data_IF_534976285507
#
_entry.id   IF_534976285507
#
_cell.length_a   1.000
_cell.length_b   1.000
_cell.length_c   1.000
_cell.angle_alpha   90.00
_cell.angle_beta   90.00
_cell.angle_gamma   90.00
#
_symmetry.space_group_name_H-M   'P 1'
#
loop_
_entity.id
_entity.type
_entity.pdbx_description
1 polymer ?
#
# COMPACT_ATOMS: atom_id res chain seq x y z
N UNK A 1 -3.42 -42.49 66.30
CA UNK A 1 -4.85 -42.88 65.75
C UNK A 1 -4.58 -41.51 64.76
N UNK A 2 -5.24 -41.81 63.71
CA UNK A 2 -6.01 -41.11 62.88
C UNK A 2 -4.86 -39.43 62.24
N UNK A 3 -4.27 -39.43 60.95
CA UNK A 3 -5.18 -38.96 59.86
C UNK A 3 -5.03 -37.68 59.28
N UNK A 4 -4.65 -36.88 58.46
CA UNK A 4 -5.30 -35.90 57.40
C UNK A 4 -4.04 -34.83 57.07
N UNK A 5 -3.28 -35.39 55.73
CA UNK A 5 -3.90 -35.03 54.31
C UNK A 5 -4.35 -33.45 54.16
N UNK A 6 -3.33 -32.74 53.23
CA UNK A 6 -3.39 -31.60 52.76
C UNK A 6 -2.47 -30.84 51.95
N UNK A 7 -1.89 -31.54 51.20
CA UNK A 7 -0.89 -31.58 49.60
C UNK A 7 -2.03 -30.53 48.68
N UNK A 8 -1.28 -29.27 48.74
CA UNK A 8 -1.70 -27.80 47.76
C UNK A 8 -0.43 -27.55 46.94
N UNK A 9 -0.37 -28.24 45.74
CA UNK A 9 0.64 -27.71 44.68
C UNK A 9 0.24 -27.35 43.71
N UNK A 10 0.61 -26.20 43.89
CA UNK A 10 -0.31 -24.66 42.71
C UNK A 10 0.48 -25.01 41.76
N UNK A 11 0.46 -25.22 40.60
CA UNK A 11 1.21 -25.47 39.48
C UNK A 11 0.95 -24.26 38.52
N UNK A 12 2.10 -22.68 38.83
CA UNK A 12 1.64 -21.66 38.00
C UNK A 12 2.00 -21.84 36.42
N UNK A 13 1.60 -22.20 35.40
CA UNK A 13 1.68 -22.14 33.92
C UNK A 13 1.73 -20.76 33.86
N UNK A 14 3.02 -20.51 33.21
CA UNK A 14 3.49 -19.27 33.08
C UNK A 14 3.34 -19.16 31.34
N UNK A 15 1.76 -18.75 31.16
CA UNK A 15 1.06 -18.76 29.78
C UNK A 15 2.39 -17.86 28.90
N UNK A 16 3.06 -18.18 27.63
CA UNK A 16 3.55 -17.78 26.52
C UNK A 16 2.99 -16.63 25.75
N UNK A 17 3.04 -15.01 25.83
CA UNK A 17 2.28 -14.33 25.20
C UNK A 17 3.41 -13.51 24.42
N UNK A 18 3.51 -14.43 23.31
CA UNK A 18 4.00 -13.97 21.75
C UNK A 18 3.43 -12.65 21.68
N UNK A 19 3.87 -11.49 22.23
CA UNK A 19 3.10 -10.15 21.73
C UNK A 19 3.49 -10.27 19.87
N UNK A 20 1.89 -10.30 19.48
CA UNK A 20 1.53 -9.82 18.46
C UNK A 20 1.80 -8.49 18.24
N UNK A 21 3.37 -8.51 16.89
CA UNK A 21 3.85 -7.23 15.96
C UNK A 21 2.68 -6.34 15.80
N UNK A 22 2.41 -5.20 16.56
CA UNK A 22 1.30 -4.40 15.88
C UNK A 22 2.02 -3.67 14.58
N UNK A 23 1.71 -4.40 13.36
CA UNK A 23 1.40 -3.58 12.44
C UNK A 23 0.64 -1.94 12.82
N UNK A 24 1.65 -0.95 12.94
CA UNK A 24 1.50 0.21 12.94
C UNK A 24 0.72 0.49 11.93
N UNK A 25 -0.61 0.70 11.38
CA UNK A 25 -0.99 1.39 10.82
C UNK A 25 -0.69 2.78 10.35
N UNK A 26 0.60 3.49 9.71
CA UNK A 26 0.57 4.52 9.81
C UNK A 26 -0.49 4.94 8.90
N UNK A 27 -1.13 6.49 9.36
CA UNK A 27 -2.25 6.81 8.29
C UNK A 27 -1.89 7.87 6.97
N UNK A 28 -1.92 7.97 6.15
CA UNK A 28 -1.40 8.85 5.34
C UNK A 28 -2.06 10.56 6.23
N UNK A 29 -1.56 11.42 6.54
CA UNK A 29 -1.83 12.68 6.59
C UNK A 29 -2.11 13.70 5.74
N UNK A 30 -1.69 14.03 4.78
CA UNK A 30 -1.47 15.09 3.76
C UNK A 30 -2.84 15.20 2.60
N UNK A 31 -3.40 15.91 2.21
CA UNK A 31 -4.08 15.96 1.16
C UNK A 31 -4.13 17.52 0.64
N UNK A 32 -3.83 17.37 -0.78
CA UNK A 32 -4.14 18.58 -1.83
C UNK A 32 -5.61 18.58 -2.67
N UNK A 33 -6.62 18.39 -2.56
CA UNK A 33 -7.98 18.51 -3.49
C UNK A 33 -7.82 18.70 -4.66
N UNK A 34 -6.96 20.04 -4.74
CA UNK A 34 -6.85 20.98 -5.94
C UNK A 34 -5.95 20.14 -7.08
N UNK A 35 -4.67 19.63 -6.43
CA UNK A 35 -3.69 18.62 -7.40
C UNK A 35 -4.44 17.91 -7.52
N UNK A 36 -5.17 17.08 -6.87
CA UNK A 36 -5.50 15.66 -6.93
C UNK A 36 -6.97 15.74 -7.95
N UNK A 37 -7.95 16.86 -8.08
CA UNK A 37 -8.66 17.01 -9.55
C UNK A 37 -7.89 17.70 -10.57
N UNK A 38 -6.90 18.29 -10.69
CA UNK A 38 -6.33 18.58 -11.31
C UNK A 38 -5.83 17.16 -12.61
N UNK A 39 -5.61 16.78 -11.81
CA UNK A 39 -4.61 15.00 -12.34
C UNK A 39 -5.71 13.79 -12.63
N UNK A 40 -7.02 13.93 -11.76
CA UNK A 40 -7.77 12.89 -11.64
C UNK A 40 -9.18 13.26 -12.57
N UNK A 41 -9.84 12.35 -13.43
CA UNK A 41 -11.04 12.49 -13.28
C UNK A 41 -12.16 12.38 -12.67
N UNK A 42 -13.83 12.67 -12.32
CA UNK A 42 -14.43 12.05 -11.28
C UNK A 42 -14.01 12.44 -9.95
N UNK A 43 -13.05 13.27 -9.20
CA UNK A 43 -12.81 13.45 -8.28
C UNK A 43 -13.67 14.82 -7.30
N UNK A 44 -14.39 15.35 -8.03
CA UNK A 44 -15.17 16.38 -7.50
C UNK A 44 -16.36 15.63 -7.46
N UNK A 45 -16.93 14.55 -7.10
CA UNK A 45 -18.69 14.25 -6.62
C UNK A 45 -18.24 14.29 -5.18
N UNK A 46 -19.27 14.86 -4.08
CA UNK A 46 -19.39 14.70 -2.58
C UNK A 46 -18.93 13.31 -2.32
N UNK A 47 -18.25 13.78 -1.03
CA UNK A 47 -17.67 12.49 -0.21
C UNK A 47 -17.91 11.39 0.31
N UNK A 48 -19.63 11.03 -0.28
CA UNK A 48 -20.48 9.62 -0.33
C UNK A 48 -20.76 9.37 -1.42
N UNK A 49 -20.43 9.83 -2.91
CA UNK A 49 -20.66 9.44 -3.96
C UNK A 49 -19.89 9.23 -4.86
N UNK A 50 -18.43 9.14 -4.20
CA UNK A 50 -16.93 8.59 -4.86
C UNK A 50 -16.91 7.30 -4.80
N UNK A 51 -17.85 6.52 -6.34
CA UNK A 51 -17.85 5.28 -6.60
C UNK A 51 -16.12 4.87 -6.86
N UNK A 52 -15.26 4.55 -6.80
CA UNK A 52 -14.04 4.25 -6.83
C UNK A 52 -13.86 3.88 -8.86
N UNK A 53 -14.33 2.93 -8.90
CA UNK A 53 -14.93 2.81 -10.77
C UNK A 53 -15.26 4.31 -11.54
N UNK A 54 -15.54 5.54 -10.74
CA UNK A 54 -15.75 6.56 -11.24
C UNK A 54 -14.68 7.62 -11.91
N UNK A 55 -13.65 7.25 -10.82
CA UNK A 55 -12.27 7.66 -10.77
C UNK A 55 -11.30 7.36 -11.68
N UNK A 56 -10.86 7.99 -12.78
CA UNK A 56 -9.62 8.06 -13.36
C UNK A 56 -8.35 8.99 -13.31
N UNK A 57 -7.10 8.70 -14.31
CA UNK A 57 -6.23 9.11 -14.12
C UNK A 57 -6.48 10.38 -15.55
N UNK A 58 -6.26 11.52 -15.21
CA UNK A 58 -6.73 12.51 -16.29
C UNK A 58 -5.02 12.14 -17.19
N UNK A 59 -5.50 12.19 -18.70
CA UNK A 59 -4.59 12.08 -19.94
C UNK A 59 -2.99 12.54 -19.42
N UNK A 60 -3.39 13.97 -19.04
CA UNK A 60 -1.60 14.40 -18.65
C UNK A 60 -1.23 13.91 -17.44
N UNK A 61 -1.76 12.98 -16.61
CA UNK A 61 -1.27 12.59 -15.07
C UNK A 61 0.21 11.62 -15.44
N UNK A 62 -0.02 10.92 -16.68
CA UNK A 62 0.86 10.14 -17.08
C UNK A 62 1.76 10.08 -18.28
N UNK A 63 1.56 11.23 -18.28
CA UNK A 63 2.36 11.66 -19.60
C UNK A 63 3.80 11.75 -19.60
N UNK A 64 4.45 11.03 -20.50
CA UNK A 64 5.86 11.05 -20.61
C UNK A 64 6.59 9.95 -19.92
N UNK A 65 5.66 8.81 -19.24
CA UNK A 65 5.53 7.44 -18.39
C UNK A 65 5.45 6.30 -19.58
N UNK A 66 6.69 5.64 -19.46
CA UNK A 66 6.00 3.87 -20.66
C UNK A 66 4.92 3.64 -19.87
N UNK A 67 3.70 2.88 -19.93
CA UNK A 67 3.14 2.90 -19.85
C UNK A 67 2.84 1.43 -20.18
N UNK A 68 3.25 0.71 -20.61
CA UNK A 68 3.62 -1.04 -21.22
C UNK A 68 4.10 -1.93 -20.35
N UNK A 69 3.22 -3.07 -20.11
CA UNK A 69 3.33 -4.13 -19.18
C UNK A 69 5.11 -4.16 -19.03
N UNK A 70 5.37 -4.55 -18.11
CA UNK A 70 7.20 -5.03 -18.24
C UNK A 70 7.54 -6.30 -18.01
N UNK A 71 8.14 -6.86 -18.45
CA UNK A 71 8.26 -8.52 -18.90
C UNK A 71 9.32 -8.69 -17.88
N UNK A 72 10.40 -7.75 -17.84
CA UNK A 72 11.46 -8.33 -17.11
C UNK A 72 11.67 -8.11 -15.46
N UNK A 73 11.86 -8.43 -14.58
CA UNK A 73 11.48 -8.87 -12.68
C UNK A 73 12.42 -7.36 -12.46
N UNK A 74 11.63 -6.87 -11.85
CA UNK A 74 12.28 -5.48 -11.13
C UNK A 74 12.45 -5.76 -9.47
N UNK A 75 13.70 -5.23 -9.21
CA UNK A 75 13.88 -5.06 -7.78
C UNK A 75 13.17 -3.88 -7.66
N UNK A 76 13.07 -3.85 -6.28
CA UNK A 76 12.69 -3.25 -5.28
C UNK A 76 13.43 -1.57 -5.28
N UNK A 77 15.07 -1.86 -6.17
CA UNK A 77 15.74 -0.66 -5.75
C UNK A 77 15.18 0.24 -7.00
N UNK A 78 14.76 -0.71 -8.15
CA UNK A 78 13.84 0.35 -9.08
C UNK A 78 12.72 1.52 -8.72
N UNK A 79 12.19 0.69 -7.87
CA UNK A 79 11.19 1.74 -7.19
C UNK A 79 11.80 2.58 -6.60
N UNK A 80 12.90 2.37 -5.41
CA UNK A 80 13.46 3.48 -4.85
C UNK A 80 13.94 4.36 -5.99
N UNK A 81 14.84 4.17 -7.13
CA UNK A 81 15.09 5.58 -7.88
C UNK A 81 13.92 6.03 -8.39
N UNK A 82 13.47 5.45 -8.67
CA UNK A 82 11.88 6.41 -8.97
C UNK A 82 11.29 7.24 -7.61
N UNK A 83 11.11 6.97 -6.72
CA UNK A 83 10.62 7.62 -6.37
C UNK A 83 11.68 8.67 -6.24
N UNK A 84 13.33 8.73 -5.66
CA UNK A 84 14.06 9.19 -5.13
C UNK A 84 14.06 10.59 -6.70
N UNK A 85 13.93 10.07 -7.76
CA UNK A 85 13.92 10.97 -9.31
C UNK A 85 12.64 11.97 -8.66
N UNK A 86 11.60 11.55 -7.82
CA UNK A 86 9.97 12.39 -7.56
C UNK A 86 10.51 13.27 -6.48
N UNK A 87 11.60 13.50 -6.00
CA UNK A 87 11.95 14.16 -4.83
C UNK A 87 11.78 13.40 -3.34
N UNK A 88 11.17 12.16 -3.18
CA UNK A 88 11.29 11.50 -2.12
C UNK A 88 12.72 11.09 -1.38
N UNK A 89 12.77 11.53 -0.04
CA UNK A 89 13.75 10.80 1.08
C UNK A 89 13.35 9.17 1.46
N UNK A 90 14.15 8.39 0.68
CA UNK A 90 13.69 6.73 0.77
C UNK A 90 14.65 6.47 2.10
N UNK A 91 13.91 5.79 3.21
CA UNK A 91 14.88 4.89 3.88
C UNK A 91 14.42 3.41 3.65
N UNK A 92 14.98 2.52 3.57
CA UNK A 92 14.49 1.38 3.07
C UNK A 92 15.32 0.01 4.15
N UNK A 93 14.14 -0.61 4.44
CA UNK A 93 14.34 -1.64 5.89
C UNK A 93 14.18 -2.93 5.30
N UNK A 94 14.97 -3.91 5.42
CA UNK A 94 15.17 -4.84 5.20
C UNK A 94 14.52 -6.09 6.13
N UNK A 95 13.49 -6.52 5.86
CA UNK A 95 12.60 -7.54 6.61
C UNK A 95 12.96 -9.17 6.78
N UNK A 96 12.45 -9.24 5.37
CA UNK A 96 13.29 -10.60 4.90
C UNK A 96 13.42 -10.44 3.36
N UNK A 97 14.20 -11.39 2.81
CA UNK A 97 14.41 -11.81 1.15
C UNK A 97 13.65 -10.86 0.77
N UNK A 98 12.46 -12.03 1.06
CA UNK A 98 11.28 -11.36 -0.04
C UNK A 98 10.36 -10.05 0.15
N UNK A 99 10.91 -9.30 1.53
CA UNK A 99 10.10 -8.60 1.86
C UNK A 99 10.64 -6.92 2.59
N UNK A 100 10.46 -6.29 2.06
CA UNK A 100 10.98 -4.37 2.28
C UNK A 100 10.38 -3.50 2.74
N UNK A 101 10.55 -2.54 3.63
CA UNK A 101 9.94 -1.39 3.79
C UNK A 101 10.46 -0.45 3.49
N UNK A 102 9.66 0.37 2.74
CA UNK A 102 10.24 1.94 2.28
C UNK A 102 9.33 2.94 3.05
N UNK A 103 10.31 3.45 3.66
CA UNK A 103 10.31 5.24 4.44
C UNK A 103 10.25 6.30 3.67
N UNK A 104 9.14 6.53 2.73
CA UNK A 104 9.15 7.92 2.42
C UNK A 104 8.60 9.43 3.16
N UNK A 105 10.08 10.14 2.93
CA UNK A 105 9.91 11.59 3.50
C UNK A 105 9.51 12.65 2.34
N UNK A 106 8.82 13.46 2.04
CA UNK A 106 8.57 13.87 1.25
C UNK A 106 8.62 15.62 1.98
N UNK A 107 9.07 16.95 0.75
CA UNK A 107 8.94 18.17 1.33
C UNK A 107 8.00 18.61 2.62
N UNK A 108 7.08 18.26 2.79
CA UNK A 108 6.06 18.46 3.33
C UNK A 108 5.94 18.17 5.15
N UNK A 109 6.88 16.79 5.58
CA UNK A 109 6.99 16.05 7.10
C UNK A 109 5.82 14.98 6.76
N UNK A 110 5.10 14.93 6.16
CA UNK A 110 4.37 13.42 6.02
C UNK A 110 5.19 12.29 5.70
N UNK A 111 4.92 11.39 6.31
CA UNK A 111 6.16 10.21 6.38
C UNK A 111 5.23 8.97 5.84
N UNK A 112 5.37 8.36 5.18
CA UNK A 112 4.71 7.04 4.33
C UNK A 112 5.42 5.91 4.05
N UNK A 113 4.84 5.20 5.07
CA UNK A 113 5.34 3.47 4.95
C UNK A 113 4.82 2.33 3.73
N UNK A 114 5.96 2.27 3.09
CA UNK A 114 5.10 1.57 1.94
C UNK A 114 5.92 0.00 2.28
N UNK A 115 5.24 -1.02 1.94
CA UNK A 115 5.29 -2.38 1.99
C UNK A 115 5.36 -2.99 0.71
N UNK A 116 6.49 -3.44 0.37
CA UNK A 116 7.18 -4.07 -0.94
C UNK A 116 7.55 -5.55 -0.36
N UNK A 117 6.33 -6.43 -1.23
CA UNK A 117 6.99 -7.91 -1.71
C UNK A 117 7.41 -8.25 -2.78
N UNK A 118 8.41 -8.80 -2.78
CA UNK A 118 8.97 -9.57 -4.22
C UNK A 118 8.63 -11.07 -4.22
N UNK A 119 7.90 -11.22 -5.29
CA UNK A 119 7.32 -12.58 -5.56
C UNK A 119 7.99 -13.14 -7.14
N UNK A 120 7.68 -14.44 -7.41
CA UNK A 120 7.75 -15.07 -8.05
C UNK A 120 7.58 -14.64 -9.83
N UNK A 121 6.47 -13.78 -9.79
CA UNK A 121 5.75 -13.25 -11.11
C UNK A 121 4.96 -12.46 -10.91
N UNK A 122 4.69 -11.66 -12.17
CA UNK A 122 3.47 -10.51 -12.25
C UNK A 122 2.31 -10.67 -11.88
N UNK A 123 2.02 -12.37 -11.61
CA UNK A 123 0.24 -13.00 -11.40
C UNK A 123 0.67 -13.11 -10.09
N UNK A 124 1.45 -13.32 -9.40
CA UNK A 124 2.13 -13.57 -8.02
C UNK A 124 2.16 -12.46 -7.17
N UNK A 125 2.51 -11.08 -7.68
CA UNK A 125 2.58 -9.80 -7.12
C UNK A 125 0.72 -9.12 -6.94
N UNK A 126 0.22 -9.38 -8.38
CA UNK A 126 -1.11 -8.84 -8.52
C UNK A 126 -2.22 -9.58 -7.51
N UNK A 127 -2.02 -11.11 -7.45
CA UNK A 127 -2.72 -11.80 -6.60
C UNK A 127 -2.56 -11.44 -4.69
N UNK A 128 -1.38 -11.46 -4.66
CA UNK A 128 -0.52 -10.78 -3.17
C UNK A 128 -0.94 -9.45 -2.67
N UNK A 129 -1.36 -8.55 -3.95
CA UNK A 129 -1.79 -7.21 -3.11
C UNK A 129 -2.88 -7.29 -3.99
N UNK A 130 -3.84 -7.57 -4.28
CA UNK A 130 -5.29 -8.16 -3.98
C UNK A 130 -5.90 -8.59 -2.70
N UNK A 131 -5.31 -9.53 -2.46
CA UNK A 131 -5.39 -10.48 -1.15
C UNK A 131 -5.42 -9.24 -0.07
N UNK A 132 -4.15 -8.58 -0.13
CA UNK A 132 -3.68 -8.14 1.35
C UNK A 132 -4.61 -6.62 1.27
N UNK A 133 -5.61 -6.22 0.55
CA UNK A 133 -5.97 -5.52 0.21
C UNK A 133 -7.59 -5.71 0.30
N UNK A 134 -8.22 -7.33 0.07
CA UNK A 134 -9.02 -7.96 0.58
C UNK A 134 -8.69 -8.26 2.29
N UNK A 135 -7.82 -8.52 2.62
CA UNK A 135 -7.74 -8.81 4.25
C UNK A 135 -7.99 -7.02 5.08
N UNK A 136 -6.60 -6.05 4.48
CA UNK A 136 -7.17 -5.46 5.65
C UNK A 136 -8.55 -4.05 5.41
N UNK A 137 -9.07 -4.54 4.17
CA UNK A 137 -10.39 -3.75 4.07
C UNK A 137 -10.52 -2.48 4.09
N UNK A 138 -11.55 -1.49 4.14
CA UNK A 138 -11.84 0.09 3.14
C UNK A 138 -10.62 0.66 3.96
N UNK A 139 -10.34 1.45 2.54
CA UNK A 139 -8.78 2.70 2.70
C UNK A 139 -7.73 2.07 2.64
N UNK A 140 -7.16 0.67 2.23
CA UNK A 140 -6.18 -0.07 1.77
C UNK A 140 -5.89 0.36 0.07
N UNK A 141 -5.17 0.35 -0.56
CA UNK A 141 -4.33 0.53 -1.81
C UNK A 141 -3.22 0.49 -1.52
N UNK A 142 -2.53 -0.06 -2.83
CA UNK A 142 -1.18 -0.33 -3.38
C UNK A 142 -0.87 -0.19 -4.71
N UNK A 143 0.27 -0.54 -5.24
CA UNK A 143 0.61 -0.82 -6.75
C UNK A 143 1.00 -2.11 -6.89
N UNK A 144 0.96 -2.46 -8.21
CA UNK A 144 1.75 -3.46 -8.62
C UNK A 144 2.12 -3.52 -9.84
N UNK A 145 3.65 -3.94 -10.33
CA UNK A 145 4.40 -3.63 -11.54
C UNK A 145 5.10 -4.93 -11.15
N UNK A 146 5.29 -5.92 -12.26
CA UNK A 146 5.79 -6.96 -12.73
C UNK A 146 5.89 -7.81 -11.24
N UNK A 147 6.95 -8.47 -11.24
CA UNK A 147 6.71 -9.33 -9.77
C UNK A 147 6.83 -8.46 -8.19
N UNK A 148 6.43 -7.25 -8.46
CA UNK A 148 6.47 -6.42 -7.41
C UNK A 148 5.08 -6.43 -6.74
N UNK A 149 4.74 -6.48 -5.38
CA UNK A 149 3.86 -5.79 -5.14
C UNK A 149 3.93 -4.46 -3.62
N UNK A 150 3.48 -3.27 -3.63
CA UNK A 150 3.20 -2.53 -3.02
C UNK A 150 2.25 -1.96 -2.11
N UNK A 151 2.44 -2.40 -1.10
CA UNK A 151 0.97 -2.02 0.41
C UNK A 151 1.39 0.06 0.19
N UNK A 152 0.13 0.15 0.44
CA UNK A 152 0.74 1.52 1.04
C UNK A 152 -0.03 2.00 2.52
N UNK A 153 0.09 2.54 3.28
CA UNK A 153 -0.57 2.26 4.65
C UNK A 153 -2.10 3.24 4.06
N UNK A 154 -2.85 2.49 5.35
CA UNK A 154 -4.35 2.97 5.48
C UNK A 154 -5.13 4.25 5.17
N UNK A 155 -5.69 5.15 4.71
CA UNK A 155 -6.05 5.79 4.50
C UNK A 155 -7.38 6.30 3.96
N UNK A 156 -8.10 7.55 3.72
CA UNK A 156 -9.37 8.09 3.26
C UNK A 156 -8.91 8.00 1.35
N UNK A 157 -9.66 7.55 0.64
CA UNK A 157 -9.62 7.73 -0.82
C UNK A 157 -8.77 8.70 -1.19
N UNK A 158 -9.25 9.77 -1.05
CA UNK A 158 -8.92 11.23 -1.44
C UNK A 158 -7.68 11.37 -0.98
N UNK A 159 -7.31 10.95 -0.01
CA UNK A 159 -5.39 10.66 0.35
C UNK A 159 -4.87 10.25 -0.28
N UNK A 160 -5.86 8.98 -0.06
CA UNK A 160 -4.50 7.95 -0.88
C UNK A 160 -4.27 8.55 -2.37
N UNK A 161 -5.20 8.58 -3.03
CA UNK A 161 -5.33 9.23 -4.67
C UNK A 161 -4.29 10.12 -4.96
N UNK A 162 -4.65 11.29 -4.05
CA UNK A 162 -3.97 12.68 -3.91
C UNK A 162 -2.14 12.29 -3.59
N UNK A 163 -1.90 11.23 -2.99
CA UNK A 163 -0.64 10.66 -2.25
C UNK A 163 -0.02 9.94 -3.80
N UNK A 164 -0.53 8.87 -4.66
CA UNK A 164 -0.59 8.16 -5.28
C UNK A 164 -0.21 8.91 -7.00
N UNK A 165 -1.17 9.96 -7.11
CA UNK A 165 -1.09 10.93 -8.34
C UNK A 165 0.03 11.50 -7.89
N UNK A 166 0.55 12.29 -7.02
CA UNK A 166 1.70 13.28 -6.70
C UNK A 166 2.75 12.13 -6.91
N UNK A 167 2.99 11.48 -6.65
CA UNK A 167 4.41 10.57 -6.50
C UNK A 167 4.49 9.58 -7.46
N UNK A 168 3.08 9.87 -8.65
CA UNK A 168 3.54 9.50 -9.96
C UNK A 168 3.70 7.44 -9.73
N UNK A 169 3.08 7.02 -8.09
CA UNK A 169 2.76 5.51 -8.70
C UNK A 169 1.88 5.05 -9.23
N UNK A 170 0.51 5.81 -9.34
CA UNK A 170 -0.11 5.50 -10.50
C UNK A 170 0.23 5.31 -11.64
N UNK A 171 1.35 5.92 -12.22
CA UNK A 171 2.09 5.82 -13.39
C UNK A 171 3.43 4.43 -13.57
N UNK A 172 3.80 4.79 -12.60
CA UNK A 172 4.65 3.51 -12.50
C UNK A 172 4.03 2.36 -12.22
N UNK A 173 2.86 1.20 -11.45
CA UNK A 173 2.43 0.36 -11.50
C UNK A 173 0.99 0.61 -11.58
N UNK A 174 -0.07 -0.64 -11.84
CA UNK A 174 -1.34 -0.99 -11.80
C UNK A 174 -2.11 -0.88 -10.37
N UNK A 175 -2.40 1.10 -9.90
CA UNK A 175 -3.08 1.08 -8.49
C UNK A 175 -4.66 0.31 -8.37
N UNK A 176 -4.35 0.01 -7.42
CA UNK A 176 -5.58 -0.52 -6.54
C UNK A 176 -6.24 -0.12 -5.09
N UNK A 177 -7.34 0.07 -5.04
CA UNK A 177 -7.99 0.68 -3.80
C UNK A 177 -8.97 -0.06 -3.25
N UNK A 178 -8.91 -0.46 -2.34
CA UNK A 178 -10.11 -0.63 -1.16
C UNK A 178 -11.50 -0.02 -1.73
N UNK A 179 -12.23 -0.07 -2.14
CA UNK A 179 -13.80 0.59 -1.70
C UNK A 179 -14.14 0.25 -0.45
N UNK A 180 -15.59 0.85 -0.75
CA UNK A 180 -16.19 0.34 0.36
C UNK A 180 -16.97 -0.46 0.42
N UNK A 181 -17.13 -1.72 -0.99
CA UNK A 181 -17.21 -2.82 -0.84
C UNK A 181 -16.63 -3.77 -1.94
N UNK A 182 -15.90 -2.84 -3.04
CA UNK A 182 -15.40 -4.19 -3.48
C UNK A 182 -13.77 -3.30 -4.09
N UNK A 183 -13.14 -4.32 -4.44
CA UNK A 183 -11.44 -3.27 -5.12
C UNK A 183 -11.64 -2.58 -6.47
N UNK A 184 -11.05 -1.67 -6.65
CA UNK A 184 -10.81 -0.96 -7.91
C UNK A 184 -9.29 -0.76 -8.49
N UNK A 185 -9.28 -0.70 -10.03
CA UNK A 185 -7.91 -0.40 -10.42
C UNK A 185 -8.62 0.82 -11.06
N UNK A 186 -7.55 1.58 -11.06
CA UNK A 186 -7.40 3.48 -11.46
C UNK A 186 -7.37 2.77 -12.87
N UNK A 187 -8.22 3.53 -13.75
CA UNK A 187 -7.89 3.63 -15.26
C UNK A 187 -7.01 4.74 -15.79
N UNK A 188 -5.98 4.89 -16.64
CA UNK A 188 -5.29 5.72 -17.36
C UNK A 188 -4.06 6.26 -16.62
N UNK A 189 -3.58 5.24 -15.98
CA UNK A 189 -2.14 4.53 -15.50
C UNK A 189 -1.52 3.38 -16.10
N UNK A 190 -0.67 2.67 -15.43
CA UNK A 190 0.22 1.56 -15.69
C UNK A 190 -0.81 0.70 -15.44
N UNK A 191 -0.89 -0.47 -16.65
CA UNK A 191 -1.46 -1.63 -16.85
C UNK A 191 -0.82 -3.18 -17.10
N UNK A 192 -0.66 -4.03 -15.95
CA UNK A 192 -0.78 -5.34 -15.91
C UNK A 192 -1.55 -5.68 -17.28
N UNK A 193 -0.80 -7.08 -17.60
CA UNK A 193 -1.49 -8.29 -18.81
C UNK A 193 -2.34 -9.20 -17.67
#
# INVERSE_FOLDING_TARGET
MLRWIGRGALLSMAWGLLGCGSSQAVYLKETHRGYARDNTEGFDKPSGSMSPGELRLAPKACEGFDLKPDHDRLSYASLVQFLQQRGFKVQVTQRRSDLVYLDLTGKGKSSVRLRVAILDSPQAAGRDLHEAILQHGPGTWGVHRSNLAVLGPIGNTEKVVYFAVRSKLACWGELMIAGADDLFVIPGGYQEL
#
